data_IF_967845124082
#
_entry.id   IF_967845124082
#
_cell.length_a   1.000
_cell.length_b   1.000
_cell.length_c   1.000
_cell.angle_alpha   90.00
_cell.angle_beta   90.00
_cell.angle_gamma   90.00
#
_symmetry.space_group_name_H-M   'P 1'
#
loop_
_entity.id
_entity.type
_entity.pdbx_description
1 polymer ?
#
# COMPACT_ATOMS: atom_id res chain seq x y z
N UNK A 1 -6.29 5.71 66.38
CA UNK A 1 -4.70 5.64 65.44
C UNK A 1 -4.83 4.76 64.10
N UNK A 2 -5.03 3.47 64.43
CA UNK A 2 -5.67 2.72 62.89
C UNK A 2 -6.59 3.44 62.20
N UNK A 3 -7.58 3.94 61.93
CA UNK A 3 -8.52 4.92 61.45
C UNK A 3 -7.50 5.67 60.20
N UNK A 4 -6.70 6.94 61.23
CA UNK A 4 -6.35 7.78 60.34
C UNK A 4 -5.00 7.06 59.42
N UNK A 5 -4.32 5.62 59.54
CA UNK A 5 -3.46 4.77 58.76
C UNK A 5 -4.40 4.59 57.69
N UNK A 6 -5.95 3.82 57.66
CA UNK A 6 -6.84 3.55 56.68
C UNK A 6 -6.78 4.72 55.94
N UNK A 7 -6.75 6.08 56.22
CA UNK A 7 -7.55 7.32 55.19
C UNK A 7 -5.74 7.53 54.80
N UNK A 8 -4.90 7.74 55.32
CA UNK A 8 -3.58 7.82 54.38
C UNK A 8 -3.49 6.81 53.65
N UNK A 9 -3.98 5.58 53.67
CA UNK A 9 -3.11 4.42 52.44
C UNK A 9 -4.49 4.70 51.47
N UNK A 10 -6.03 4.81 51.77
CA UNK A 10 -6.85 5.47 50.72
C UNK A 10 -6.70 6.29 50.00
N UNK A 11 -6.04 7.69 50.60
CA UNK A 11 -5.60 9.07 49.74
C UNK A 11 -4.16 8.30 48.96
N UNK A 12 -3.04 7.82 49.20
CA UNK A 12 -2.14 7.59 48.48
C UNK A 12 -2.38 6.47 47.14
N UNK A 13 -3.55 5.52 47.18
CA UNK A 13 -4.04 4.40 46.82
C UNK A 13 -4.92 5.67 45.65
N UNK A 14 -5.54 6.32 46.14
CA UNK A 14 -6.24 7.29 45.13
C UNK A 14 -5.59 8.15 44.87
N UNK A 15 -4.47 9.26 44.30
CA UNK A 15 -3.42 9.58 44.46
C UNK A 15 -2.82 8.22 43.15
N UNK A 16 -2.55 7.59 43.44
CA UNK A 16 -1.57 6.17 42.38
C UNK A 16 -3.03 6.18 41.54
N UNK A 17 -4.19 5.78 41.98
CA UNK A 17 -4.82 5.75 41.15
C UNK A 17 -5.40 6.49 40.00
N UNK A 18 -4.94 8.02 40.73
CA UNK A 18 -5.40 9.28 39.95
C UNK A 18 -4.57 9.71 38.58
N UNK A 19 -3.41 9.19 39.31
CA UNK A 19 -2.22 9.31 38.66
C UNK A 19 -1.98 8.69 37.07
N UNK A 20 -2.60 7.02 37.52
CA UNK A 20 -2.40 5.88 36.71
C UNK A 20 -4.26 5.82 35.71
N UNK A 21 -4.73 6.45 35.94
CA UNK A 21 -5.86 6.40 36.15
C UNK A 21 -6.73 7.57 35.29
N UNK A 22 -6.40 8.61 35.48
CA UNK A 22 -6.67 9.88 34.96
C UNK A 22 -6.76 9.22 33.29
N UNK A 23 -7.98 10.16 32.05
CA UNK A 23 -8.32 9.50 30.88
C UNK A 23 -7.18 10.32 29.90
N UNK A 24 -6.18 10.85 30.73
CA UNK A 24 -5.00 11.07 29.63
C UNK A 24 -3.52 10.71 30.24
N UNK A 25 -3.44 9.06 30.15
CA UNK A 25 -2.19 8.69 30.39
C UNK A 25 -1.16 8.65 29.69
N UNK A 26 0.06 9.33 29.51
CA UNK A 26 0.78 9.94 28.62
C UNK A 26 1.08 8.38 27.49
N UNK A 27 1.01 7.12 27.59
CA UNK A 27 0.74 5.80 27.69
C UNK A 27 -0.16 6.13 26.38
N UNK A 28 -1.24 6.53 26.53
CA UNK A 28 -2.46 6.70 25.36
C UNK A 28 -1.57 7.81 24.49
N UNK A 29 -1.21 8.88 24.85
CA UNK A 29 -0.70 9.87 23.81
C UNK A 29 0.41 9.04 22.72
N UNK A 30 0.99 8.15 23.75
CA UNK A 30 2.39 7.33 22.74
C UNK A 30 1.50 6.57 21.50
N UNK A 31 0.47 5.52 22.26
CA UNK A 31 0.15 4.76 21.09
C UNK A 31 -0.39 5.43 20.32
N UNK A 32 -1.24 6.51 20.84
CA UNK A 32 -1.93 7.52 19.48
C UNK A 32 -1.17 8.25 18.07
N UNK A 33 0.01 8.32 18.70
CA UNK A 33 0.99 8.99 18.01
C UNK A 33 1.54 7.33 16.90
N UNK A 34 2.01 6.45 17.69
CA UNK A 34 2.46 5.69 16.98
C UNK A 34 1.36 5.21 15.44
N UNK A 35 -0.16 4.87 16.25
CA UNK A 35 -1.34 4.27 15.14
C UNK A 35 -0.98 5.79 14.01
N UNK A 36 -1.02 6.99 13.94
CA UNK A 36 -1.12 7.93 13.50
C UNK A 36 -0.03 7.65 12.76
N UNK A 37 1.55 7.52 12.80
CA UNK A 37 2.53 7.42 12.18
C UNK A 37 2.33 5.89 11.33
N UNK A 38 1.78 4.86 11.81
CA UNK A 38 1.49 3.67 11.37
C UNK A 38 0.53 4.31 9.44
N UNK A 39 -0.69 4.90 10.42
CA UNK A 39 -1.05 5.41 9.44
C UNK A 39 -1.00 6.37 8.27
N UNK A 40 -0.51 7.22 8.48
CA UNK A 40 0.31 7.99 7.41
C UNK A 40 1.08 7.47 6.93
N UNK A 41 2.04 6.36 6.83
CA UNK A 41 2.78 5.80 5.92
C UNK A 41 2.00 4.37 5.65
N UNK A 42 1.22 4.20 5.89
CA UNK A 42 0.38 3.66 5.14
C UNK A 42 -0.81 4.28 4.03
N UNK A 43 -1.33 5.18 3.99
CA UNK A 43 -1.53 6.07 3.30
C UNK A 43 -0.64 7.03 2.32
N UNK A 44 0.74 7.06 2.66
CA UNK A 44 1.97 7.80 1.50
C UNK A 44 2.09 6.72 0.64
N UNK A 45 2.38 5.38 1.23
CA UNK A 45 2.53 4.01 0.23
C UNK A 45 1.36 4.00 -0.56
N UNK A 46 -0.10 3.98 -0.22
CA UNK A 46 -1.10 3.70 -1.39
C UNK A 46 -1.34 4.87 -2.11
N UNK A 47 -0.77 5.75 -1.69
CA UNK A 47 -0.90 7.69 -2.61
C UNK A 47 -0.03 7.15 -3.61
N UNK A 48 1.28 6.30 -3.51
CA UNK A 48 2.57 6.30 -4.38
C UNK A 48 2.20 5.31 -5.08
N UNK A 49 1.08 4.37 -4.94
CA UNK A 49 0.82 3.53 -5.97
C UNK A 49 -0.20 4.06 -6.93
N UNK A 50 -1.55 4.68 -6.55
CA UNK A 50 -2.03 5.48 -7.22
C UNK A 50 -1.70 6.15 -8.20
N UNK A 51 -0.63 7.32 -7.88
CA UNK A 51 0.31 8.05 -8.87
C UNK A 51 0.80 7.25 -9.82
N UNK A 52 1.51 6.35 -9.49
CA UNK A 52 2.29 4.95 -10.17
C UNK A 52 1.01 4.39 -11.35
N UNK A 53 -0.26 4.43 -10.95
CA UNK A 53 -1.10 4.00 -11.66
C UNK A 53 -1.32 4.67 -12.69
N UNK A 54 -1.54 6.25 -12.22
CA UNK A 54 -2.14 6.90 -12.83
C UNK A 54 -1.26 7.87 -14.02
N UNK A 55 -0.18 7.51 -13.71
CA UNK A 55 1.12 7.50 -14.33
C UNK A 55 0.91 6.60 -15.19
N UNK A 56 0.58 5.23 -15.50
CA UNK A 56 0.81 3.81 -16.24
C UNK A 56 -0.18 4.54 -17.32
N UNK A 57 -1.61 4.17 -16.57
CA UNK A 57 -2.52 5.10 -17.14
C UNK A 57 -2.71 6.26 -18.56
N UNK A 58 -2.08 7.04 -18.07
CA UNK A 58 -1.17 8.35 -18.85
C UNK A 58 -0.57 7.66 -20.15
N UNK A 59 0.05 7.01 -19.39
CA UNK A 59 1.53 6.79 -20.69
C UNK A 59 0.65 5.77 -21.76
N UNK A 60 -0.29 4.55 -21.19
CA UNK A 60 -1.32 4.12 -22.16
C UNK A 60 -1.97 4.95 -23.37
N UNK A 61 -2.80 6.08 -22.46
CA UNK A 61 -3.87 7.00 -23.20
C UNK A 61 -3.24 8.09 -24.17
N UNK A 62 -2.11 8.02 -24.22
CA UNK A 62 -1.84 9.47 -24.78
C UNK A 62 -0.25 9.18 -25.40
N UNK A 63 0.79 8.23 -24.79
CA UNK A 63 2.01 7.84 -25.50
C UNK A 63 1.72 6.75 -26.69
N UNK A 64 2.16 7.58 -27.68
CA UNK A 64 2.38 6.42 -28.98
C UNK A 64 2.84 5.44 -29.28
N UNK A 65 4.33 5.85 -27.96
CA UNK A 65 5.48 4.89 -28.04
C UNK A 65 4.82 3.52 -27.38
N UNK A 66 3.85 3.65 -25.90
CA UNK A 66 3.93 3.18 -25.38
C UNK A 66 2.56 2.05 -25.85
N UNK A 67 1.87 2.50 -26.64
CA UNK A 67 0.85 2.05 -27.37
C UNK A 67 0.79 1.35 -28.46
N UNK A 68 1.74 1.71 -29.27
CA UNK A 68 2.61 0.50 -30.49
C UNK A 68 3.45 -0.25 -30.00
N UNK A 69 4.39 -0.19 -28.66
CA UNK A 69 4.69 -1.67 -27.80
C UNK A 69 3.54 -2.47 -27.18
N UNK A 70 2.57 -1.52 -26.96
CA UNK A 70 1.82 -2.76 -26.29
C UNK A 70 1.13 -3.75 -27.45
N UNK A 71 0.58 -2.44 -28.67
CA UNK A 71 0.24 -3.24 -29.91
C UNK A 71 1.03 -4.36 -30.37
N UNK A 72 2.08 -4.30 -29.95
CA UNK A 72 3.10 -5.37 -31.19
C UNK A 72 3.39 -6.46 -30.16
N UNK A 73 3.68 -6.20 -28.92
CA UNK A 73 4.05 -7.29 -27.99
C UNK A 73 2.84 -8.33 -27.16
N UNK A 74 1.59 -7.25 -26.92
CA UNK A 74 0.84 -7.86 -26.01
C UNK A 74 -0.61 -8.89 -27.08
N UNK A 75 -0.50 -7.96 -28.24
CA UNK A 75 -1.72 -8.09 -29.09
C UNK A 75 -0.89 -8.72 -30.18
N UNK A 76 0.03 -8.40 -30.81
CA UNK A 76 0.70 -8.90 -32.30
C UNK A 76 -0.16 -8.54 -33.11
N UNK A 77 -0.15 -7.43 -33.22
CA UNK A 77 -0.93 -6.42 -34.19
C UNK A 77 0.47 -5.44 -35.18
N UNK A 78 0.53 -5.53 -35.96
CA UNK A 78 0.87 -5.07 -36.96
C UNK A 78 0.40 -3.77 -37.91
N UNK A 79 0.91 -3.02 -38.20
CA UNK A 79 0.30 -1.70 -39.08
C UNK A 79 -0.21 -1.68 -40.61
N UNK A 80 -0.92 -1.33 -40.82
CA UNK A 80 -1.19 -1.65 -42.65
C UNK A 80 -0.16 -1.33 -43.28
N UNK A 81 0.26 -2.37 -44.19
CA UNK A 81 1.28 -2.57 -45.35
C UNK A 81 2.82 -2.79 -44.38
N UNK A 82 2.87 -2.91 -43.41
CA UNK A 82 3.70 -3.67 -42.95
C UNK A 82 4.06 -5.02 -42.56
N UNK A 83 5.17 -6.02 -43.00
CA UNK A 83 5.40 -7.52 -43.33
C UNK A 83 5.85 -7.92 -42.10
N UNK A 84 5.33 -8.66 -41.19
CA UNK A 84 5.94 -9.27 -40.09
C UNK A 84 6.75 -10.70 -40.08
N UNK A 85 7.93 -10.78 -40.28
CA UNK A 85 9.16 -11.96 -40.31
C UNK A 85 8.62 -12.63 -39.28
N UNK A 86 7.69 -14.05 -38.87
CA UNK A 86 8.37 -14.85 -37.86
C UNK A 86 9.10 -15.56 -37.88
N UNK A 87 10.46 -16.44 -37.44
CA UNK A 87 10.56 -17.15 -37.56
C UNK A 87 10.16 -18.60 -36.73
N UNK A 88 9.82 -19.47 -37.78
CA UNK A 88 8.68 -21.10 -36.59
C UNK A 88 9.62 -21.83 -36.62
N UNK A 89 10.25 -22.79 -35.57
CA UNK A 89 10.90 -23.48 -35.20
C UNK A 89 10.41 -24.73 -36.35
N UNK A 90 11.23 -25.97 -36.53
CA UNK A 90 10.88 -26.85 -37.39
C UNK A 90 9.85 -27.52 -36.82
N UNK A 91 9.47 -27.83 -35.76
CA UNK A 91 9.03 -28.97 -34.23
C UNK A 91 7.38 -27.75 -34.70
N UNK A 92 7.24 -26.63 -34.82
CA UNK A 92 5.91 -26.16 -34.35
C UNK A 92 5.19 -26.36 -35.76
N UNK A 93 5.64 -26.30 -37.33
CA UNK A 93 5.30 -26.97 -38.56
C UNK A 93 4.17 -28.12 -38.47
N UNK A 94 4.91 -29.08 -37.17
CA UNK A 94 4.26 -30.39 -37.32
C UNK A 94 3.17 -30.31 -36.79
N UNK A 95 2.52 -29.61 -36.45
CA UNK A 95 1.33 -29.59 -34.93
C UNK A 95 0.29 -29.06 -35.83
N UNK A 96 0.22 -28.38 -36.68
CA UNK A 96 -0.93 -27.44 -37.31
C UNK A 96 -1.49 -28.63 -38.53
N UNK A 97 -0.85 -29.86 -38.49
CA UNK A 97 -1.04 -30.46 -39.84
C UNK A 97 -2.00 -31.82 -39.36
N UNK A 98 -2.25 -31.78 -37.92
CA UNK A 98 -3.25 -32.66 -37.72
C UNK A 98 -4.85 -32.46 -36.87
#
# INVERSE_FOLDING_TARGET
>A
MKRVWLVRLAAVLALYFALQGGEFSTIDLFRQRQRLQQLSQVADSLRRDVDSLRALRRAIEIDPAVQERIAREDFGMVREGELLFRFLDPDSLGRRRR
#
